data_IF_092693770310
#
_entry.id   IF_092693770310
#
_cell.length_a   1.000
_cell.length_b   1.000
_cell.length_c   1.000
_cell.angle_alpha   90.00
_cell.angle_beta   90.00
_cell.angle_gamma   90.00
#
_symmetry.space_group_name_H-M   'P 1'
#
loop_
_entity.id
_entity.type
_entity.pdbx_description
1 polymer ?
#
# COMPACT_ATOMS: atom_id res chain seq x y z
N UNK A 1 -4.09 -7.13 -8.96
CA UNK A 1 -4.33 -7.78 -7.93
C UNK A 1 -4.06 -6.62 -7.43
N UNK A 2 -5.12 -5.99 -6.47
CA UNK A 2 -4.88 -5.08 -5.20
C UNK A 2 -5.51 -5.14 -3.96
N UNK A 3 -4.80 -4.79 -3.05
CA UNK A 3 -5.60 -4.98 -1.36
C UNK A 3 -6.51 -3.94 -1.54
N UNK A 4 -6.80 -4.26 -0.04
CA UNK A 4 -8.45 -3.68 0.16
C UNK A 4 -8.34 -2.10 0.76
N UNK A 5 -6.80 -1.61 0.61
CA UNK A 5 -6.77 -0.09 1.13
C UNK A 5 -6.34 0.57 0.01
N UNK A 6 -6.85 0.35 -1.19
CA UNK A 6 -6.34 0.98 -2.54
C UNK A 6 -7.80 1.69 -2.81
N UNK A 7 -7.83 3.02 -3.59
CA UNK A 7 -8.71 4.10 -4.34
C UNK A 7 -7.91 4.36 -5.52
N UNK A 8 -8.86 4.40 -6.59
CA UNK A 8 -8.40 4.22 -7.79
C UNK A 8 -9.13 5.61 -8.00
N UNK A 9 -7.85 6.47 -8.23
CA UNK A 9 -7.88 8.30 -8.32
C UNK A 9 -8.41 8.60 -10.39
N UNK A 10 -7.88 7.54 -11.09
CA UNK A 10 -7.53 7.73 -12.43
C UNK A 10 -7.48 6.49 -13.04
N UNK A 11 -7.93 5.48 -14.12
CA UNK A 11 -8.09 4.80 -15.09
C UNK A 11 -6.96 4.02 -14.94
N UNK A 12 -6.37 2.82 -14.27
CA UNK A 12 -4.44 3.00 -14.52
C UNK A 12 -4.01 2.54 -15.71
N UNK A 13 -2.87 2.79 -16.49
CA UNK A 13 -2.62 2.89 -17.70
C UNK A 13 -1.85 1.27 -17.88
N UNK A 14 -2.69 0.55 -18.87
CA UNK A 14 -2.18 -0.93 -18.77
C UNK A 14 -0.61 -1.07 -19.55
N UNK A 15 0.08 -0.48 -18.95
CA UNK A 15 1.47 -0.70 -19.78
C UNK A 15 1.87 -2.59 -19.77
N UNK A 16 0.75 -3.06 -18.97
CA UNK A 16 1.73 -4.58 -19.32
C UNK A 16 1.64 -5.31 -20.09
N UNK A 17 2.16 -6.79 -20.66
CA UNK A 17 2.19 -7.40 -21.52
C UNK A 17 1.79 -8.93 -20.93
N UNK A 18 1.61 -9.69 -21.72
CA UNK A 18 1.36 -11.08 -21.65
C UNK A 18 2.83 -11.84 -20.54
N UNK A 19 4.17 -10.98 -20.95
CA UNK A 19 5.34 -11.92 -20.51
C UNK A 19 5.82 -10.65 -19.74
N UNK A 20 5.43 -9.21 -19.45
CA UNK A 20 5.92 -8.49 -18.25
C UNK A 20 4.78 -7.63 -17.11
N UNK A 21 4.66 -8.21 -16.61
CA UNK A 21 3.97 -7.40 -15.22
C UNK A 21 4.27 -6.06 -15.52
N UNK A 22 3.76 -5.39 -14.46
CA UNK A 22 3.73 -3.81 -14.27
C UNK A 22 3.61 -3.63 -12.17
N UNK A 23 4.26 -3.13 -11.99
CA UNK A 23 4.31 -3.05 -10.66
C UNK A 23 4.84 -1.98 -9.77
N UNK A 24 3.98 -1.52 -8.64
CA UNK A 24 4.60 -0.55 -7.93
C UNK A 24 6.00 -0.50 -7.29
N UNK A 25 7.13 0.05 -7.04
CA UNK A 25 8.17 -0.05 -6.49
C UNK A 25 8.51 1.01 -5.22
N UNK A 26 8.43 -0.31 -4.05
CA UNK A 26 8.21 -0.11 -2.92
C UNK A 26 10.08 0.66 -2.15
N UNK A 27 10.15 1.71 -1.81
CA UNK A 27 10.78 2.28 -1.08
C UNK A 27 11.66 1.98 -0.10
N UNK A 28 10.57 0.72 0.58
CA UNK A 28 11.13 -0.08 1.41
C UNK A 28 11.76 -1.04 1.12
N UNK A 29 11.74 -1.51 0.08
CA UNK A 29 11.62 -2.68 0.10
C UNK A 29 12.96 -3.15 -1.03
N UNK A 30 14.08 -2.28 -0.67
CA UNK A 30 15.51 -2.47 -1.39
C UNK A 30 16.24 -3.37 -1.10
N UNK A 31 16.38 -4.25 -1.99
CA UNK A 31 17.09 -5.36 -2.44
C UNK A 31 18.53 -5.46 -2.12
N UNK A 32 19.27 -4.31 -2.21
CA UNK A 32 20.65 -3.84 -1.69
C UNK A 32 20.78 -3.17 -0.89
N UNK A 33 19.68 -2.69 0.47
CA UNK A 33 19.92 -2.11 1.46
C UNK A 33 20.72 -3.19 2.36
N UNK A 34 21.99 -2.89 2.98
CA UNK A 34 22.76 -3.77 4.25
C UNK A 34 22.13 -4.76 4.73
N UNK A 35 20.79 -4.21 5.46
CA UNK A 35 19.87 -5.01 6.39
C UNK A 35 19.02 -5.97 5.51
N UNK A 36 18.88 -5.90 4.26
CA UNK A 36 17.63 -6.70 3.91
C UNK A 36 19.10 -7.79 2.72
N UNK A 37 19.61 -7.22 2.11
CA UNK A 37 20.23 -8.13 1.15
C UNK A 37 21.15 -9.37 1.67
N UNK A 38 21.47 -9.35 2.91
CA UNK A 38 21.84 -10.98 3.54
C UNK A 38 20.32 -11.83 3.49
N UNK A 39 19.40 -11.21 3.63
CA UNK A 39 18.58 -12.35 3.58
C UNK A 39 17.60 -12.78 2.16
N UNK A 40 17.76 -11.17 1.46
CA UNK A 40 17.47 -11.49 -0.06
C UNK A 40 18.71 -12.63 -0.98
N UNK A 41 19.81 -12.46 -0.90
CA UNK A 41 20.75 -13.31 -1.33
C UNK A 41 20.49 -15.01 -0.89
N UNK A 42 20.43 -14.90 0.65
CA UNK A 42 19.80 -16.74 0.64
C UNK A 42 18.46 -17.16 -0.18
N UNK A 43 17.11 -16.42 -0.42
CA UNK A 43 15.88 -16.89 -0.87
C UNK A 43 15.92 -16.83 -2.40
N UNK A 44 17.12 -15.48 -3.18
CA UNK A 44 17.40 -15.74 -4.29
C UNK A 44 18.06 -16.53 -5.07
N UNK A 45 17.79 -17.48 -6.22
CA UNK A 45 18.37 -18.20 -7.07
C UNK A 45 19.11 -17.69 -8.17
N UNK A 46 18.62 -16.11 -8.77
CA UNK A 46 19.55 -15.81 -9.88
C UNK A 46 20.66 -15.01 -9.51
N UNK A 47 21.61 -14.46 -10.56
CA UNK A 47 22.92 -14.27 -10.61
C UNK A 47 23.19 -12.43 -10.01
N UNK A 48 22.52 -11.60 -9.80
CA UNK A 48 22.41 -10.53 -9.62
C UNK A 48 21.24 -10.01 -8.74
N UNK A 49 21.10 -10.00 -7.66
CA UNK A 49 20.43 -9.15 -6.94
C UNK A 49 20.51 -7.67 -6.39
N UNK A 50 21.09 -6.82 -7.36
CA UNK A 50 21.18 -5.61 -7.37
C UNK A 50 20.18 -5.04 -8.63
N UNK A 51 19.85 -6.31 -9.58
CA UNK A 51 18.99 -5.82 -10.67
C UNK A 51 17.71 -6.64 -10.59
N UNK A 52 16.71 -5.98 -9.13
CA UNK A 52 15.97 -6.67 -8.29
C UNK A 52 14.73 -5.89 -8.57
N UNK A 53 13.57 -6.22 -9.33
CA UNK A 53 12.16 -5.83 -9.50
C UNK A 53 11.91 -5.44 -7.66
N UNK A 54 12.01 -4.38 -6.83
CA UNK A 54 11.71 -4.14 -6.12
C UNK A 54 9.96 -4.09 -6.06
N UNK A 55 9.35 -4.83 -6.01
CA UNK A 55 7.71 -4.73 -6.38
C UNK A 55 6.84 -5.43 -5.44
N UNK A 56 5.97 -5.60 -4.70
CA UNK A 56 4.79 -6.14 -3.61
C UNK A 56 3.87 -6.92 -4.97
N UNK A 57 3.07 -7.51 -4.19
CA UNK A 57 1.77 -8.37 -5.20
C UNK A 57 0.60 -7.30 -5.11
N UNK A 58 0.98 -6.03 -4.84
CA UNK A 58 -0.21 -4.98 -4.74
C UNK A 58 0.61 -3.57 -4.97
N UNK A 59 0.14 -2.78 -5.50
CA UNK A 59 -0.91 -3.08 -6.48
C UNK A 59 0.55 -3.71 -7.68
N UNK A 60 -0.59 -4.39 -8.77
CA UNK A 60 0.28 -5.08 -9.94
C UNK A 60 -0.86 -5.95 -10.88
N UNK A 61 -0.16 -5.65 -12.06
CA UNK A 61 -0.93 -6.04 -13.25
C UNK A 61 -0.15 -7.25 -13.84
N UNK A 62 -0.71 -8.05 -13.44
CA UNK A 62 -0.03 -9.32 -14.39
C UNK A 62 -0.84 -10.44 -15.13
N UNK A 63 -0.25 -10.73 -16.26
CA UNK A 63 -1.61 -11.55 -17.01
C UNK A 63 -1.31 -12.94 -16.16
N UNK A 64 -2.89 -13.61 -16.15
CA UNK A 64 -3.29 -14.66 -15.66
C UNK A 64 -2.31 -15.97 -15.58
N UNK A 65 -2.06 -16.32 -16.96
CA UNK A 65 -0.87 -17.51 -16.90
C UNK A 65 0.48 -17.20 -15.74
N UNK A 66 0.92 -15.64 -15.95
CA UNK A 66 1.98 -15.67 -15.08
C UNK A 66 1.53 -15.94 -13.61
N UNK A 67 0.97 -15.06 -13.47
CA UNK A 67 -0.18 -15.31 -11.90
C UNK A 67 -0.37 -16.69 -11.48
N UNK A 68 -0.24 -17.49 -12.03
CA UNK A 68 -0.76 -19.10 -11.78
C UNK A 68 0.19 -19.66 -12.11
N UNK A 69 1.84 -19.10 -12.47
CA UNK A 69 3.11 -19.17 -12.26
C UNK A 69 3.24 -18.94 -10.91
N UNK A 70 3.37 -18.26 -10.25
CA UNK A 70 4.22 -17.67 -9.09
C UNK A 70 3.21 -17.88 -8.07
N UNK A 71 1.85 -17.98 -8.34
CA UNK A 71 0.62 -18.42 -6.55
C UNK A 71 1.21 -19.52 -5.73
N UNK A 72 1.69 -20.66 -6.27
CA UNK A 72 2.20 -21.54 -5.57
C UNK A 72 3.38 -21.39 -4.74
N UNK A 73 4.63 -20.96 -5.83
CA UNK A 73 5.76 -20.63 -5.27
C UNK A 73 5.64 -19.35 -4.55
N UNK A 74 4.77 -18.38 -4.35
CA UNK A 74 4.76 -16.97 -3.96
C UNK A 74 4.40 -17.53 -2.10
N UNK A 75 3.24 -18.26 -2.47
CA UNK A 75 2.62 -18.71 -1.15
C UNK A 75 3.99 -20.02 -0.56
N UNK A 76 4.68 -20.95 -1.15
CA UNK A 76 5.71 -21.46 -0.58
C UNK A 76 7.27 -20.69 0.28
N UNK A 77 6.89 -19.59 -0.88
CA UNK A 77 8.14 -18.48 -0.18
C UNK A 77 7.92 -17.81 0.88
N UNK A 78 6.65 -17.40 0.96
CA UNK A 78 6.17 -16.77 2.09
C UNK A 78 6.01 -17.43 3.32
N UNK A 79 5.25 -18.73 3.39
CA UNK A 79 5.87 -19.50 4.88
C UNK A 79 7.15 -20.13 4.96
N UNK A 80 8.43 -19.61 4.10
CA UNK A 80 9.63 -20.07 4.30
C UNK A 80 10.49 -18.86 5.19
N UNK A 81 9.94 -17.95 4.40
CA UNK A 81 10.80 -16.77 4.99
C UNK A 81 10.19 -16.54 6.58
N UNK A 82 8.66 -16.83 6.48
CA UNK A 82 8.19 -16.81 8.16
C UNK A 82 8.70 -17.78 9.19
N UNK A 83 9.06 -18.68 8.72
CA UNK A 83 10.05 -19.74 9.14
C UNK A 83 11.22 -19.59 9.94
N UNK A 84 11.53 -18.73 8.78
CA UNK A 84 13.24 -18.45 8.85
C UNK A 84 13.13 -17.29 9.96
N UNK A 85 14.34 -17.99 10.89
CA UNK A 85 13.88 -16.26 11.79
C UNK A 85 14.90 -15.04 11.73
N UNK A 86 16.05 -15.27 10.86
CA UNK A 86 15.93 -14.00 10.77
C UNK A 86 15.84 -13.36 9.30
N UNK A 87 14.77 -14.13 8.09
CA UNK A 87 14.44 -13.43 7.26
C UNK A 87 12.97 -12.51 8.26
N UNK A 88 11.93 -13.49 9.00
CA UNK A 88 11.22 -12.49 9.41
C UNK A 88 11.10 -12.12 10.28
N UNK A 89 12.69 -11.43 10.88
CA UNK A 89 13.29 -10.56 11.68
C UNK A 89 13.20 -8.96 11.24
N UNK A 90 14.03 -9.45 9.73
CA UNK A 90 14.06 -8.27 8.91
C UNK A 90 13.40 -8.08 8.04
N UNK A 91 12.41 -8.83 7.47
CA UNK A 91 11.36 -7.99 6.59
C UNK A 91 10.04 -7.79 7.30
N UNK A 92 10.20 -8.73 8.64
CA UNK A 92 9.16 -7.75 9.51
C UNK A 92 7.44 -7.73 9.09
N UNK A 93 6.66 -6.91 8.56
CA UNK A 93 5.38 -6.88 8.06
C UNK A 93 5.18 -7.11 7.06
N UNK A 94 6.14 -6.80 5.89
CA UNK A 94 6.27 -6.90 4.60
C UNK A 94 6.69 -8.07 4.22
N UNK A 95 7.06 -9.15 4.97
CA UNK A 95 7.07 -10.62 4.90
C UNK A 95 6.72 -11.17 3.70
N UNK A 96 5.27 -11.06 3.09
CA UNK A 96 4.69 -11.28 2.89
C UNK A 96 5.02 -11.26 1.52
N UNK A 97 5.03 -9.80 1.37
CA UNK A 97 5.77 -8.84 -0.18
C UNK A 97 6.72 -9.35 -0.19
N UNK A 98 7.96 -10.02 0.03
CA UNK A 98 8.85 -10.14 -0.22
C UNK A 98 8.69 -11.64 -0.86
N UNK A 99 8.18 -12.88 -0.16
CA UNK A 99 7.58 -13.61 -0.36
C UNK A 99 7.54 -13.64 -2.35
N UNK A 100 6.08 -12.72 -2.64
CA UNK A 100 6.06 -12.59 -3.65
C UNK A 100 7.39 -12.22 -4.43
N UNK A 101 8.03 -11.37 -4.71
CA UNK A 101 9.23 -10.46 -5.13
C UNK A 101 10.40 -11.69 -5.45
N UNK A 102 10.75 -12.14 -4.38
CA UNK A 102 11.70 -13.60 -4.40
C UNK A 102 10.34 -14.53 -4.91
N UNK A 103 10.02 -14.97 -5.03
CA UNK A 103 8.75 -15.87 -5.93
C UNK A 103 8.78 -15.44 -7.37
N UNK A 104 8.74 -14.51 -7.85
CA UNK A 104 8.50 -13.92 -9.26
C UNK A 104 9.86 -13.96 -9.94
N UNK A 105 10.92 -13.61 -9.00
CA UNK A 105 12.51 -13.27 -9.55
C UNK A 105 12.70 -14.73 -9.40
N UNK A 106 12.65 -15.50 -8.77
CA UNK A 106 13.42 -16.75 -9.03
C UNK A 106 12.55 -18.03 -10.00
N UNK A 107 11.45 -17.24 -10.71
CA UNK A 107 10.94 -17.68 -11.68
C UNK A 107 11.22 -16.83 -13.05
N UNK A 108 12.09 -16.23 -12.91
CA UNK A 108 12.65 -14.95 -14.50
C UNK A 108 11.06 -14.13 -14.85
N UNK A 109 10.08 -13.97 -13.44
CA UNK A 109 8.72 -12.79 -14.06
C UNK A 109 9.80 -11.70 -14.10
N UNK A 110 10.13 -10.53 -14.77
CA UNK A 110 10.75 -9.39 -14.40
C UNK A 110 9.36 -8.42 -14.68
N UNK A 111 9.33 -7.29 -13.89
CA UNK A 111 8.23 -5.91 -13.71
C UNK A 111 8.53 -4.82 -14.52
N UNK A 112 8.08 -4.36 -14.93
CA UNK A 112 7.48 -2.91 -15.44
C UNK A 112 7.68 -2.18 -13.70
N UNK A 113 8.86 -1.19 -13.23
CA UNK A 113 8.47 -0.73 -12.24
C UNK A 113 7.62 0.66 -12.30
N UNK A 114 6.26 0.83 -12.06
CA UNK A 114 5.84 2.23 -12.37
C UNK A 114 5.45 3.00 -11.15
N UNK A 115 6.34 3.95 -10.93
CA UNK A 115 6.43 4.92 -9.84
C UNK A 115 5.24 5.43 -9.81
N UNK A 116 4.52 5.76 -10.48
CA UNK A 116 2.84 6.58 -11.02
C UNK A 116 1.52 5.64 -10.90
N UNK A 117 2.15 4.46 -10.92
CA UNK A 117 0.90 3.52 -10.32
C UNK A 117 0.14 3.74 -9.43
N UNK A 118 0.76 4.41 -7.92
CA UNK A 118 0.57 4.24 -6.36
C UNK A 118 0.83 5.54 -6.32
N UNK A 119 0.45 6.08 -5.33
CA UNK A 119 0.68 7.30 -3.89
C UNK A 119 0.60 6.72 -3.07
N UNK A 120 1.68 6.72 -2.05
CA UNK A 120 1.80 6.48 -0.62
C UNK A 120 2.38 7.51 0.13
N UNK A 121 1.14 8.29 0.81
CA UNK A 121 2.34 9.62 1.32
C UNK A 121 2.36 9.75 2.69
N UNK A 122 2.89 8.72 3.36
CA UNK A 122 3.20 8.29 4.79
C UNK A 122 2.52 8.95 5.66
N UNK A 123 1.24 9.30 6.10
CA UNK A 123 0.49 9.82 6.53
C UNK A 123 1.04 11.46 6.76
N UNK A 124 1.52 12.62 5.97
CA UNK A 124 1.64 13.74 5.67
C UNK A 124 0.30 13.97 4.69
N UNK A 125 0.16 13.51 3.41
CA UNK A 125 -0.50 13.80 2.10
C UNK A 125 0.40 14.26 1.49
N UNK A 126 -0.25 14.18 -0.05
CA UNK A 126 0.56 14.70 -1.36
C UNK A 126 -0.23 15.85 -1.98
N UNK A 127 0.37 16.57 -2.71
CA UNK A 127 -0.39 17.29 -3.97
C UNK A 127 -0.02 17.00 -5.24
N UNK A 128 -0.66 16.71 -6.51
CA UNK A 128 -0.60 16.48 -7.77
C UNK A 128 -1.30 14.93 -7.76
N UNK A 129 -2.58 15.05 -7.72
CA UNK A 129 -2.69 13.33 -7.29
C UNK A 129 -2.98 13.06 -8.87
N UNK A 130 -3.00 14.03 -9.93
CA UNK A 130 -3.55 13.61 -11.15
C UNK A 130 -2.29 12.84 -11.63
N UNK A 131 -1.22 12.74 -11.22
CA UNK A 131 0.01 12.08 -11.74
C UNK A 131 -0.22 10.97 -11.38
N UNK A 132 -1.01 10.45 -10.53
CA UNK A 132 -1.12 8.73 -9.74
C UNK A 132 -2.71 7.81 -10.55
N UNK A 133 -1.99 6.66 -10.17
CA UNK A 133 -3.80 6.23 -10.39
C UNK A 133 -4.42 5.15 -9.50
N UNK A 134 -3.57 5.12 -8.06
CA UNK A 134 -3.93 5.09 -7.07
C UNK A 134 -3.45 5.66 -6.28
N UNK A 135 -4.37 5.44 -5.28
CA UNK A 135 -3.78 6.24 -3.54
C UNK A 135 -4.14 4.80 -2.46
N UNK A 136 -2.85 4.56 -1.84
CA UNK A 136 -3.05 3.62 -1.05
C UNK A 136 -3.01 4.43 0.59
N UNK A 137 -3.92 4.38 1.07
CA UNK A 137 -4.17 4.94 2.63
C UNK A 137 -4.29 3.57 3.53
N UNK A 138 -3.45 3.19 3.58
CA UNK A 138 -2.86 2.13 4.58
C UNK A 138 -2.41 2.86 5.84
N UNK A 139 -1.26 4.24 5.62
CA UNK A 139 -0.92 4.91 6.57
C UNK A 139 -2.00 6.41 6.96
N UNK A 140 -2.85 6.36 7.95
CA UNK A 140 -3.69 7.17 8.16
C UNK A 140 -2.91 8.63 7.68
N UNK A 141 -3.96 9.72 7.52
CA UNK A 141 -3.60 11.26 7.03
C UNK A 141 -3.15 12.08 9.05
N UNK A 142 -2.15 12.29 9.13
CA UNK A 142 -2.02 13.24 10.16
C UNK A 142 -1.88 14.37 10.27
N UNK A 143 -2.50 15.42 9.56
CA UNK A 143 -2.28 16.81 9.32
C UNK A 143 -2.39 17.67 11.02
N UNK A 144 -1.15 17.88 10.75
CA UNK A 144 -0.88 19.09 12.32
C UNK A 144 -0.85 20.30 11.72
N UNK A 145 -2.40 20.77 12.33
CA UNK A 145 -2.60 22.52 12.05
C UNK A 145 -1.33 23.17 12.87
N UNK A 146 -0.32 23.81 12.18
CA UNK A 146 0.77 24.94 12.53
C UNK A 146 -0.05 26.09 13.36
N UNK A 147 -1.02 26.38 12.62
CA UNK A 147 -1.86 27.84 12.99
C UNK A 147 -3.27 27.60 13.94
N UNK A 148 -3.44 26.25 13.95
CA UNK A 148 -4.67 26.04 14.82
C UNK A 148 -3.94 25.89 16.79
N UNK A 149 -4.68 26.76 17.74
CA UNK A 149 -4.81 26.14 19.06
C UNK A 149 -5.50 24.94 19.40
N UNK A 150 -5.77 24.18 18.34
CA UNK A 150 -7.15 23.11 18.54
C UNK A 150 -6.74 22.13 17.64
N UNK A 151 -5.65 20.79 17.99
CA UNK A 151 -5.94 19.48 17.73
C UNK A 151 -5.17 19.37 16.04
N UNK A 152 -4.73 17.48 16.18
CA UNK A 152 -4.43 17.43 14.90
C UNK A 152 -5.64 17.10 13.92
N UNK A 153 -5.93 16.71 13.05
CA UNK A 153 -7.05 16.46 12.12
C UNK A 153 -6.66 15.19 11.39
N UNK A 154 -7.08 14.21 11.91
CA UNK A 154 -6.87 12.66 11.47
C UNK A 154 -7.95 11.68 10.53
N UNK A 155 -7.44 11.13 9.45
CA UNK A 155 -8.32 10.58 9.08
C UNK A 155 -7.18 8.98 9.23
N UNK A 156 -7.30 8.15 10.03
CA UNK A 156 -6.63 6.26 9.59
C UNK A 156 -7.85 5.44 10.03
N UNK A 157 -7.63 4.72 8.66
CA UNK A 157 -8.40 3.30 8.76
C UNK A 157 -8.42 2.62 10.17
N UNK A 158 -7.68 2.67 11.30
CA UNK A 158 -7.44 1.91 12.50
C UNK A 158 -8.29 3.12 13.51
N UNK A 159 -9.11 4.04 13.08
CA UNK A 159 -9.75 4.46 13.88
C UNK A 159 -11.46 4.42 13.37
N UNK A 160 -11.35 3.62 12.58
CA UNK A 160 -12.49 2.94 12.04
C UNK A 160 -13.09 1.83 12.58
N UNK A 161 -13.35 0.85 13.94
CA UNK A 161 -13.44 -0.36 14.44
C UNK A 161 -14.78 -0.61 13.90
N UNK A 162 -15.17 -1.70 12.59
CA UNK A 162 -16.16 -2.21 12.31
C UNK A 162 -17.10 -1.58 11.82
N UNK A 163 -16.76 -0.11 11.48
CA UNK A 163 -17.70 0.28 10.10
C UNK A 163 -17.38 1.21 9.61
N UNK A 164 -18.07 1.58 8.43
CA UNK A 164 -17.44 2.79 7.23
C UNK A 164 -17.85 4.06 7.63
N UNK A 165 -16.74 5.20 7.43
CA UNK A 165 -17.26 6.34 7.72
C UNK A 165 -18.58 7.05 7.15
N UNK A 166 -19.29 8.00 7.56
CA UNK A 166 -19.83 8.73 6.93
C UNK A 166 -20.36 10.34 7.37
N UNK A 167 -20.22 10.99 6.22
CA UNK A 167 -19.77 12.22 6.68
C UNK A 167 -18.98 12.95 6.75
N UNK A 168 -17.43 12.31 7.01
CA UNK A 168 -16.12 12.97 7.49
C UNK A 168 -16.01 14.86 7.12
N UNK A 169 -16.09 15.23 8.91
CA UNK A 169 -15.92 16.39 8.19
C UNK A 169 -14.67 17.16 7.41
N UNK A 170 -14.41 17.62 6.00
CA UNK A 170 -13.24 18.55 5.59
C UNK A 170 -12.14 18.55 6.34
N UNK A 171 -10.82 18.22 6.01
CA UNK A 171 -9.46 18.34 6.44
C UNK A 171 -9.85 20.05 6.62
N UNK A 172 -8.37 21.05 7.28
CA UNK A 172 -8.24 21.90 7.41
C UNK A 172 -7.60 22.59 6.35
N UNK A 173 -7.98 23.83 5.92
CA UNK A 173 -7.57 24.46 4.35
C UNK A 173 -6.54 24.24 4.41
N UNK A 174 -5.58 23.84 4.98
CA UNK A 174 -3.95 24.50 5.07
C UNK A 174 -3.23 23.02 4.62
N UNK A 175 -4.39 21.86 4.46
CA UNK A 175 -4.12 20.74 4.05
C UNK A 175 -4.03 20.88 2.51
N UNK A 176 -2.80 19.12 2.04
CA UNK A 176 -2.89 18.74 1.02
C UNK A 176 -4.07 18.00 0.35
N UNK A 177 -3.85 18.31 -1.16
CA UNK A 177 -5.02 17.78 -2.21
C UNK A 177 -5.32 16.24 -1.46
N UNK A 178 -4.50 15.22 -1.01
CA UNK A 178 -4.89 14.38 -1.08
C UNK A 178 -5.80 13.85 0.01
N UNK A 179 -6.03 15.10 0.84
CA UNK A 179 -6.41 15.00 2.05
C UNK A 179 -7.89 14.76 1.80
N UNK A 180 -8.25 16.11 1.15
CA UNK A 180 -9.47 16.59 0.14
C UNK A 180 -10.25 15.29 -0.45
N UNK A 181 -9.88 14.81 -1.53
CA UNK A 181 -9.79 13.97 -2.14
C UNK A 181 -10.05 12.44 -1.14
N UNK A 182 -9.39 12.04 -0.68
CA UNK A 182 -10.14 11.36 0.17
C UNK A 182 -11.28 11.01 0.87
N UNK A 183 -11.27 12.86 1.85
CA UNK A 183 -12.47 13.09 2.47
C UNK A 183 -13.71 12.94 1.46
N UNK A 184 -13.38 13.43 0.25
CA UNK A 184 -14.55 13.10 -0.79
C UNK A 184 -14.60 11.97 -1.19
N UNK A 185 -13.74 11.48 -1.69
CA UNK A 185 -14.25 9.84 -2.25
C UNK A 185 -14.73 8.78 -1.37
N UNK A 186 -14.44 9.16 0.09
CA UNK A 186 -15.11 8.37 1.54
C UNK A 186 -16.71 9.12 1.16
N UNK A 187 -17.11 10.39 1.48
CA UNK A 187 -18.07 10.76 1.60
C UNK A 187 -19.06 10.84 0.19
N UNK A 188 -18.30 10.26 -0.61
CA UNK A 188 -19.36 10.42 -2.22
C UNK A 188 -19.48 8.69 -1.72
N UNK A 189 -18.72 8.02 -1.65
CA UNK A 189 -19.14 6.46 -1.64
C UNK A 189 -20.47 6.34 -0.13
N UNK A 190 -20.14 7.02 0.46
CA UNK A 190 -21.06 6.68 1.83
C UNK A 190 -22.58 7.16 1.16
N UNK A 191 -22.91 8.37 0.39
CA UNK A 191 -23.97 8.53 0.25
C UNK A 191 -24.48 7.88 -1.33
N UNK A 192 -23.74 7.65 -2.08
CA UNK A 192 -24.15 6.87 -3.23
C UNK A 192 -24.36 5.38 -3.04
N UNK A 193 -23.79 4.57 -2.28
CA UNK A 193 -23.85 2.77 -2.40
C UNK A 193 -25.11 2.98 -1.42
N UNK A 194 -25.43 2.34 -1.51
CA UNK A 194 -26.64 1.38 -1.02
C UNK A 194 -26.43 0.72 -0.15
N UNK A 195 -27.54 0.94 1.02
CA UNK A 195 -27.36 -0.29 2.39
C UNK A 195 -26.08 0.05 2.70
N UNK A 196 -25.14 1.00 2.41
CA UNK A 196 -23.69 1.65 3.46
C UNK A 196 -23.77 1.46 4.81
N UNK A 197 -22.54 0.21 5.79
CA UNK A 197 -23.00 -0.34 6.92
C UNK A 197 -22.34 0.74 7.78
N UNK A 198 -22.91 2.24 7.35
CA UNK A 198 -22.19 3.54 8.35
C UNK A 198 -22.29 4.22 9.57
N UNK A 199 -21.57 4.73 10.06
CA UNK A 199 -21.55 5.50 11.21
C UNK A 199 -21.42 7.14 11.10
N UNK A 200 -21.84 8.29 11.73
CA UNK A 200 -21.22 9.43 11.75
C UNK A 200 -20.35 9.75 12.21
N UNK A 201 -18.90 9.93 11.33
CA UNK A 201 -17.86 10.29 11.79
C UNK A 201 -17.84 11.53 12.45
N UNK A 202 -17.34 11.44 13.88
CA UNK A 202 -17.45 12.66 14.23
C UNK A 202 -15.97 13.52 14.84
N UNK A 203 -15.82 14.68 14.97
CA UNK A 203 -14.68 15.81 15.32
C UNK A 203 -13.96 14.82 16.46
N UNK A 204 -14.52 14.05 17.44
CA UNK A 204 -13.97 13.38 18.01
C UNK A 204 -12.80 12.25 17.89
N UNK A 205 -14.13 11.27 16.65
CA UNK A 205 -13.22 10.43 16.45
C UNK A 205 -12.08 10.50 15.61
N UNK A 206 -12.40 12.24 14.47
CA UNK A 206 -10.86 12.36 13.92
C UNK A 206 -9.70 12.93 15.17
N UNK A 207 -9.51 13.04 16.23
CA UNK A 207 -9.19 13.30 17.09
C UNK A 207 -8.32 12.09 18.05
N UNK A 208 -9.09 11.35 18.02
CA UNK A 208 -8.47 10.07 18.80
C UNK A 208 -7.23 10.08 18.81
N UNK A 209 -6.41 9.22 18.88
CA UNK A 209 -5.21 8.44 18.71
C UNK A 209 -5.31 7.55 18.18
N UNK A 210 -4.62 6.60 17.20
CA UNK A 210 -5.11 5.17 16.94
C UNK A 210 -5.00 4.51 18.11
N UNK A 211 -5.98 3.11 17.62
CA UNK A 211 -5.63 2.13 18.87
C UNK A 211 -4.62 1.04 18.19
N UNK A 212 -3.62 0.93 19.42
CA UNK A 212 -2.62 0.40 19.09
C UNK A 212 -2.89 -1.28 18.94
N UNK A 213 -2.88 -2.05 17.42
CA UNK A 213 -3.73 -2.93 17.48
C UNK A 213 -2.57 -4.02 18.00
N UNK A 214 -2.97 -5.07 19.32
CA UNK A 214 -1.66 -5.70 19.93
C UNK A 214 -0.88 -6.07 17.97
N UNK A 215 0.01 -6.16 18.58
CA UNK A 215 1.52 -5.98 18.49
C UNK A 215 1.59 -8.06 17.76
#
# INVERSE_FOLDING_TARGET
MLETDHIIISPPQNVATPTKPVGFGFYYMISTDPKLAPSVQKFYTGDDYKDFDNVGPSPVIIHRKQLEQVVRPWWDMSVRLKLDAEANRVFGWVTEMWGYSLAAMNLGIRHTVLREFQVEPQGIGTDGMDQYSIYHYTFGLNIQDKAARAGTWRLDKRQLPGYLPTNIPDPPMCSTESAFFLTNAFNEASSTIPNWPGRQHTDADLKRPPQDLPK
#
